data_IF_760218237308
#
_entry.id   IF_760218237308
#
_cell.length_a   1.000
_cell.length_b   1.000
_cell.length_c   1.000
_cell.angle_alpha   90.00
_cell.angle_beta   90.00
_cell.angle_gamma   90.00
#
_symmetry.space_group_name_H-M   'P 1'
#
loop_
_entity.id
_entity.type
_entity.pdbx_description
1 polymer ?
#
# COMPACT_ATOMS: atom_id res chain seq x y z
N UNK A 1 1.77 3.54 32.73
CA UNK A 1 2.23 4.47 31.51
C UNK A 1 2.63 3.97 30.47
N UNK A 2 3.82 2.60 30.17
CA UNK A 2 4.11 2.38 29.19
C UNK A 2 3.12 1.33 29.04
N UNK A 3 2.16 1.08 29.01
CA UNK A 3 1.13 -0.03 28.56
C UNK A 3 0.52 0.96 27.53
N UNK A 4 -0.19 2.17 28.01
CA UNK A 4 -0.93 3.03 27.17
C UNK A 4 -0.35 3.54 26.25
N UNK A 5 0.80 3.83 26.14
CA UNK A 5 2.02 4.44 24.91
C UNK A 5 1.96 3.79 23.87
N UNK A 6 2.11 2.05 24.36
CA UNK A 6 2.19 0.95 23.18
C UNK A 6 0.80 0.71 22.48
N UNK A 7 -0.35 1.11 23.53
CA UNK A 7 -1.58 1.06 22.84
C UNK A 7 -1.93 2.17 21.97
N UNK A 8 -1.51 3.24 22.08
CA UNK A 8 -1.77 4.33 21.23
C UNK A 8 -0.73 4.05 19.72
N UNK A 9 0.26 3.29 20.15
CA UNK A 9 1.11 3.11 19.07
C UNK A 9 -0.18 2.09 17.98
N UNK A 10 -0.01 0.77 18.70
CA UNK A 10 -0.65 0.02 18.16
C UNK A 10 -1.51 0.55 17.15
N UNK A 11 -2.73 1.07 17.90
CA UNK A 11 -4.02 1.77 16.91
C UNK A 11 -3.33 2.54 15.84
N UNK A 12 -2.63 3.32 15.98
CA UNK A 12 -2.11 4.30 15.13
C UNK A 12 -1.42 3.32 13.93
N UNK A 13 -1.07 2.30 13.93
CA UNK A 13 -0.47 1.32 13.04
C UNK A 13 -1.45 1.02 12.39
N UNK A 14 -2.41 0.38 13.20
CA UNK A 14 -3.94 0.03 12.72
C UNK A 14 -4.51 1.10 11.75
N UNK A 15 -4.58 1.98 12.36
CA UNK A 15 -4.86 3.62 11.07
C UNK A 15 -4.49 3.23 9.77
N UNK A 16 -2.85 3.47 10.09
CA UNK A 16 -1.74 3.21 8.63
C UNK A 16 -2.34 2.61 7.66
N UNK A 17 -2.47 1.33 8.17
CA UNK A 17 -2.79 -0.08 7.15
C UNK A 17 -4.40 0.33 6.53
N UNK A 18 -5.27 1.26 7.33
CA UNK A 18 -6.77 1.15 7.11
C UNK A 18 -6.84 2.43 5.93
N UNK A 19 -5.59 3.69 6.31
CA UNK A 19 -5.84 4.69 5.46
C UNK A 19 -4.71 4.04 4.15
N UNK A 20 -4.28 3.07 3.81
CA UNK A 20 -3.34 2.67 2.48
C UNK A 20 -4.54 1.64 1.94
N UNK A 21 -5.73 0.94 2.81
CA UNK A 21 -6.23 0.00 1.89
C UNK A 21 -7.38 0.94 1.08
N UNK A 22 -7.77 2.52 1.92
CA UNK A 22 -8.70 2.47 1.14
C UNK A 22 -8.12 3.37 -0.85
N UNK A 23 -7.45 3.76 -0.95
CA UNK A 23 -6.85 4.11 -1.80
C UNK A 23 -6.41 2.20 -3.12
N UNK A 24 -6.51 1.55 -2.61
CA UNK A 24 -6.37 0.09 -2.74
C UNK A 24 -7.60 -0.16 -3.29
N UNK A 25 -8.93 0.19 -2.39
CA UNK A 25 -10.55 -0.46 -2.74
C UNK A 25 -10.29 0.19 -3.85
N UNK A 26 -10.94 1.96 -3.93
CA UNK A 26 -10.87 3.04 -4.90
C UNK A 26 -10.32 2.49 -6.61
N UNK A 27 -8.97 2.34 -6.17
CA UNK A 27 -8.65 1.69 -7.67
C UNK A 27 -9.22 0.57 -8.31
N UNK A 28 -9.48 -0.43 -7.52
CA UNK A 28 -9.76 -1.67 -7.54
C UNK A 28 -10.71 -1.78 -8.02
N UNK A 29 -11.81 -1.17 -7.24
CA UNK A 29 -13.47 -0.84 -7.50
C UNK A 29 -13.10 -0.89 -8.88
N UNK A 30 -13.23 0.64 -9.06
CA UNK A 30 -12.78 1.50 -10.34
C UNK A 30 -12.54 0.66 -11.73
N UNK A 31 -11.66 -0.41 -11.45
CA UNK A 31 -11.13 -0.54 -12.98
C UNK A 31 -12.15 -2.15 -12.82
N UNK A 32 -12.09 -2.74 -12.04
CA UNK A 32 -13.05 -3.61 -11.91
C UNK A 32 -14.79 -3.89 -12.86
N UNK A 33 -15.07 -2.27 -12.46
CA UNK A 33 -16.28 -2.10 -12.88
C UNK A 33 -16.56 -1.03 -14.17
N UNK A 34 -15.14 -0.57 -14.97
CA UNK A 34 -15.02 0.03 -15.94
C UNK A 34 -15.58 -0.90 -16.83
N UNK A 35 -16.23 -0.45 -17.79
CA UNK A 35 -16.38 -0.84 -19.15
C UNK A 35 -15.32 -1.13 -19.98
N UNK A 36 -14.36 0.23 -20.04
CA UNK A 36 -13.05 0.41 -20.63
C UNK A 36 -11.85 0.04 -19.72
N UNK A 37 -11.38 -0.59 -20.97
CA UNK A 37 -10.07 -0.85 -20.47
C UNK A 37 -8.69 -0.24 -21.40
N UNK A 38 -8.82 0.76 -21.80
CA UNK A 38 -7.69 0.81 -22.39
C UNK A 38 -6.76 1.85 -21.44
N UNK A 39 -5.53 2.17 -21.64
CA UNK A 39 -4.86 2.52 -21.29
C UNK A 39 -4.95 3.45 -20.33
N UNK A 40 -5.99 4.43 -20.48
CA UNK A 40 -6.23 5.68 -20.10
C UNK A 40 -7.22 5.09 -18.70
N UNK A 41 -7.95 4.21 -18.37
CA UNK A 41 -8.84 3.37 -17.29
C UNK A 41 -7.61 3.50 -16.48
N UNK A 42 -6.30 2.24 -16.80
CA UNK A 42 -5.23 2.17 -15.81
C UNK A 42 -4.33 3.51 -15.84
N UNK A 43 -4.41 4.09 -16.14
CA UNK A 43 -3.60 5.55 -16.17
C UNK A 43 -4.40 6.24 -14.65
N UNK A 44 -5.62 6.34 -14.80
CA UNK A 44 -6.96 6.37 -13.41
C UNK A 44 -6.84 6.23 -12.63
N UNK A 45 -6.64 4.74 -12.49
CA UNK A 45 -6.24 3.54 -11.82
C UNK A 45 -5.09 3.67 -10.79
N UNK A 46 -3.97 3.65 -11.55
CA UNK A 46 -2.75 3.66 -10.92
C UNK A 46 -2.63 5.24 -10.08
N UNK A 47 -2.87 6.19 -10.85
CA UNK A 47 -2.76 7.44 -10.19
C UNK A 47 -3.73 7.97 -8.79
N UNK A 48 -5.17 7.28 -8.96
CA UNK A 48 -6.30 7.07 -7.50
C UNK A 48 -4.83 6.27 -6.61
N UNK A 49 -4.77 4.82 -6.74
CA UNK A 49 -3.53 4.23 -6.06
C UNK A 49 -2.22 4.56 -5.72
N UNK A 50 -1.49 5.10 -6.67
CA UNK A 50 -0.72 5.84 -6.63
C UNK A 50 -0.16 6.99 -5.53
N UNK A 51 -1.28 7.89 -5.67
CA UNK A 51 -1.48 8.93 -5.03
C UNK A 51 -2.26 9.01 -3.56
N UNK A 52 -3.07 8.08 -3.32
CA UNK A 52 -3.43 7.29 -2.19
C UNK A 52 -2.16 6.75 -1.34
N UNK A 53 -1.23 6.19 -2.00
CA UNK A 53 -0.51 5.47 -1.46
C UNK A 53 0.45 6.30 -1.30
N UNK A 54 1.12 7.50 -1.74
CA UNK A 54 1.70 8.20 -1.83
C UNK A 54 1.06 9.53 -0.09
N UNK A 55 0.08 9.84 0.11
CA UNK A 55 -0.82 9.83 1.06
C UNK A 55 -0.62 9.12 2.40
N UNK A 56 -1.43 7.66 1.80
CA UNK A 56 -0.76 6.69 3.18
C UNK A 56 0.21 6.86 4.23
N UNK A 57 1.30 6.64 3.37
CA UNK A 57 2.64 6.62 3.52
C UNK A 57 3.30 8.32 3.96
N UNK A 58 3.16 8.10 3.83
CA UNK A 58 3.45 10.21 4.07
C UNK A 58 2.58 10.83 5.36
N UNK A 59 1.51 10.21 5.49
CA UNK A 59 0.91 10.18 7.32
C UNK A 59 1.75 9.40 7.78
N UNK A 60 1.85 8.26 7.35
CA UNK A 60 2.51 6.97 8.31
C UNK A 60 3.78 8.06 8.88
N UNK A 61 4.39 8.45 8.18
CA UNK A 61 5.85 9.06 8.37
C UNK A 61 5.68 9.88 10.04
N UNK A 62 4.54 10.65 9.82
CA UNK A 62 4.46 11.64 10.78
C UNK A 62 3.84 11.12 12.09
N UNK A 63 2.95 10.09 11.87
CA UNK A 63 2.50 10.01 12.62
C UNK A 63 2.67 8.67 13.80
N UNK A 64 3.73 8.08 13.15
CA UNK A 64 4.23 6.64 13.76
C UNK A 64 6.07 6.91 13.97
N UNK A 65 6.22 8.18 14.97
CA UNK A 65 7.57 8.44 14.55
C UNK A 65 8.54 7.72 15.29
N UNK A 66 8.46 6.64 16.27
CA UNK A 66 8.68 5.99 17.15
C UNK A 66 9.58 4.49 16.73
N UNK A 67 9.06 4.55 15.24
CA UNK A 67 9.92 3.17 14.65
C UNK A 67 11.08 3.23 14.30
N UNK A 68 11.62 4.51 14.43
CA UNK A 68 13.33 5.21 14.10
C UNK A 68 13.46 5.12 12.86
N UNK A 69 14.57 5.70 12.25
CA UNK A 69 15.28 5.97 10.82
C UNK A 69 14.49 5.30 10.00
N UNK A 70 14.81 4.27 9.99
CA UNK A 70 14.05 3.42 8.65
C UNK A 70 13.06 3.38 8.61
N UNK A 71 11.91 3.11 8.75
CA UNK A 71 10.66 3.65 8.94
C UNK A 71 10.36 4.96 8.12
N UNK A 72 11.08 5.88 8.56
CA UNK A 72 10.83 7.50 7.97
C UNK A 72 11.15 7.45 7.03
N UNK A 73 12.42 7.13 6.49
CA UNK A 73 13.30 6.83 5.62
C UNK A 73 12.35 5.90 4.35
N UNK A 74 12.23 4.59 4.06
CA UNK A 74 11.45 3.71 3.46
C UNK A 74 9.66 4.35 3.26
N UNK A 75 9.18 4.75 4.31
CA UNK A 75 7.48 5.58 4.18
C UNK A 75 7.76 6.72 3.07
N UNK A 76 9.27 7.64 3.48
CA UNK A 76 9.67 9.05 2.35
C UNK A 76 9.44 9.00 1.13
N UNK A 77 10.54 7.71 1.38
CA UNK A 77 10.93 7.02 -0.12
C UNK A 77 9.39 6.44 -1.25
N UNK A 78 8.65 5.53 -0.54
CA UNK A 78 7.57 5.85 -0.97
C UNK A 78 6.32 6.35 -1.35
N UNK A 79 6.26 7.54 0.13
CA UNK A 79 5.57 8.47 -0.79
C UNK A 79 5.49 9.52 -1.54
N UNK A 80 7.19 9.47 -2.05
CA UNK A 80 7.67 10.43 -2.52
C UNK A 80 7.93 9.82 -4.32
N UNK A 81 8.30 8.37 -4.35
CA UNK A 81 7.60 8.13 -5.59
C UNK A 81 6.95 7.14 -6.22
N UNK A 82 5.76 6.98 -5.07
CA UNK A 82 4.57 7.12 -5.96
C UNK A 82 3.61 8.28 -5.85
N UNK A 83 4.16 9.60 -5.37
CA UNK A 83 3.62 11.13 -5.99
C UNK A 83 4.33 11.27 -7.51
N UNK A 84 5.07 10.90 -7.89
CA UNK A 84 6.13 11.08 -9.05
C UNK A 84 4.96 9.65 -9.82
N UNK A 85 4.96 8.75 -9.15
CA UNK A 85 4.13 8.11 -10.65
C UNK A 85 2.52 8.50 -11.05
N UNK A 86 2.13 8.99 -9.78
CA UNK A 86 0.96 9.21 -9.74
C UNK A 86 0.87 10.68 -10.46
N UNK A 87 1.81 11.92 -10.21
CA UNK A 87 1.55 12.82 -11.15
C UNK A 87 1.87 12.46 -12.55
N UNK A 88 3.16 11.45 -13.21
CA UNK A 88 3.19 11.28 -14.47
C UNK A 88 1.86 10.49 -14.95
N UNK A 89 1.13 9.73 -14.80
CA UNK A 89 0.15 9.22 -14.79
C UNK A 89 -1.16 10.37 -15.09
N UNK A 90 -1.52 11.26 -13.91
CA UNK A 90 -2.24 11.86 -14.59
C UNK A 90 -1.70 13.00 -15.45
N UNK A 91 -0.31 14.05 -15.38
CA UNK A 91 0.35 13.98 -17.04
C UNK A 91 -0.04 13.66 -18.66
N UNK A 92 0.34 11.67 -18.04
CA UNK A 92 -0.44 11.05 -19.29
C UNK A 92 -1.86 11.17 -20.03
N UNK A 93 -2.63 11.40 -18.87
CA UNK A 93 -3.88 11.49 -19.41
C UNK A 93 -4.21 12.81 -20.34
N UNK A 94 -3.12 13.72 -20.18
CA UNK A 94 -3.21 14.87 -20.83
C UNK A 94 -2.48 14.77 -22.63
N UNK A 95 -2.01 13.64 -22.82
CA UNK A 95 -0.98 13.79 -23.56
C UNK A 95 -0.94 12.22 -23.97
N UNK A 96 -2.14 12.04 -23.95
CA UNK A 96 -2.88 10.42 -25.08
C UNK A 96 -1.47 9.14 -25.17
N UNK A 97 -0.74 9.60 -23.84
CA UNK A 97 0.33 8.10 -23.80
C UNK A 97 -0.30 6.88 -23.81
N UNK A 98 0.20 6.41 -24.76
CA UNK A 98 -0.05 4.90 -24.58
C UNK A 98 -0.06 4.13 -23.92
N UNK A 99 -0.23 2.05 -23.84
CA UNK A 99 -0.18 1.55 -23.42
C UNK A 99 1.37 1.04 -22.68
N UNK A 100 2.23 1.10 -23.52
CA UNK A 100 3.60 0.85 -22.74
C UNK A 100 4.24 1.87 -21.57
N UNK A 101 3.80 3.04 -21.61
CA UNK A 101 3.63 4.16 -20.65
C UNK A 101 3.40 3.98 -18.93
N UNK A 102 1.73 3.00 -19.52
CA UNK A 102 1.57 2.47 -18.36
C UNK A 102 1.86 1.39 -18.17
N UNK A 103 2.44 0.40 -18.25
CA UNK A 103 3.08 -0.91 -18.31
C UNK A 103 4.61 -0.35 -17.08
N UNK A 104 5.27 0.51 -17.69
CA UNK A 104 6.33 1.11 -17.55
C UNK A 104 6.21 1.69 -16.23
N UNK A 105 5.27 2.89 -16.00
CA UNK A 105 4.70 3.12 -14.38
C UNK A 105 4.33 2.22 -13.40
N UNK A 106 3.69 1.09 -13.88
CA UNK A 106 3.08 -0.34 -13.00
C UNK A 106 4.25 -0.75 -12.64
N UNK A 107 5.12 -0.98 -13.19
CA UNK A 107 6.66 -2.15 -12.91
C UNK A 107 7.42 -1.61 -12.62
N UNK A 108 8.01 -0.20 -12.93
CA UNK A 108 8.62 0.48 -12.07
C UNK A 108 8.33 1.22 -10.56
N UNK A 109 7.08 1.14 -10.23
CA UNK A 109 6.08 1.97 -8.96
C UNK A 109 6.34 0.48 -7.79
N UNK A 110 5.81 -0.54 -9.03
CA UNK A 110 5.96 -2.09 -8.00
C UNK A 110 7.18 -2.42 -7.57
N UNK A 111 7.97 -2.51 -8.64
CA UNK A 111 9.45 -2.62 -8.33
C UNK A 111 9.69 -1.98 -6.72
N UNK A 112 9.61 -0.52 -7.10
CA UNK A 112 9.96 0.62 -5.96
C UNK A 112 9.17 0.44 -4.53
N UNK A 113 8.15 0.12 -4.78
CA UNK A 113 7.22 -0.39 -3.33
C UNK A 113 7.75 -1.64 -2.50
N UNK A 114 8.07 -2.71 -3.99
CA UNK A 114 9.23 -3.91 -3.31
C UNK A 114 10.06 -3.63 -2.57
N UNK A 115 10.69 -3.06 -2.96
CA UNK A 115 12.75 -2.48 -2.06
C UNK A 115 11.90 -1.72 -1.12
N UNK A 116 10.74 -0.61 -0.62
CA UNK A 116 10.99 0.24 0.40
C UNK A 116 10.26 -1.12 1.41
N UNK A 117 8.91 -1.85 1.32
CA UNK A 117 8.32 -2.79 1.83
C UNK A 117 9.49 -3.78 2.48
N UNK A 118 10.18 -4.42 1.43
CA UNK A 118 11.10 -5.35 2.41
C UNK A 118 12.61 -4.71 2.67
N UNK A 119 12.94 -3.68 2.92
CA UNK A 119 13.37 -3.36 3.72
C UNK A 119 12.91 -2.77 5.21
N UNK A 120 11.68 -2.59 4.94
CA UNK A 120 10.86 -1.81 6.64
C UNK A 120 10.95 -3.88 7.12
N UNK A 121 10.19 -4.58 6.36
CA UNK A 121 9.86 -6.27 6.54
C UNK A 121 11.69 -6.64 7.57
N UNK A 122 12.30 -6.24 6.83
CA UNK A 122 13.43 -7.02 7.55
C UNK A 122 14.23 -6.02 8.87
N UNK A 123 13.56 -4.86 9.20
CA UNK A 123 14.49 -4.22 9.62
C UNK A 123 13.55 -3.69 11.08
N UNK A 124 12.70 -3.80 10.56
CA UNK A 124 11.24 -3.28 11.81
C UNK A 124 10.82 -4.35 12.85
N UNK A 125 11.53 -4.43 14.25
CA UNK A 125 11.32 -5.67 15.26
C UNK A 125 9.55 -5.90 15.49
N UNK A 126 8.98 -5.00 15.16
CA UNK A 126 7.69 -5.54 15.45
C UNK A 126 6.88 -6.45 14.72
N UNK A 127 6.93 -7.81 15.33
CA UNK A 127 6.73 -8.75 14.74
C UNK A 127 5.48 -9.03 13.51
N UNK A 128 4.57 -8.36 13.67
CA UNK A 128 3.47 -8.54 13.22
C UNK A 128 3.27 -7.91 11.94
N UNK A 129 4.19 -6.35 12.43
CA UNK A 129 3.95 -5.47 11.53
C UNK A 129 5.44 -5.87 10.18
N UNK A 130 6.26 -6.55 10.65
CA UNK A 130 7.19 -6.63 9.73
C UNK A 130 6.40 -7.75 8.79
N UNK A 131 5.92 -9.02 9.32
CA UNK A 131 5.01 -9.59 8.20
C UNK A 131 4.53 -9.46 7.41
N UNK A 132 3.77 -8.10 8.16
CA UNK A 132 2.72 -7.51 6.72
C UNK A 132 3.13 -6.73 5.73
N UNK A 133 4.39 -5.89 5.87
CA UNK A 133 5.23 -5.59 5.04
C UNK A 133 5.64 -6.72 4.27
N UNK A 134 6.14 -7.38 4.96
CA UNK A 134 6.76 -8.37 3.90
C UNK A 134 5.94 -8.69 2.49
N UNK A 135 4.58 -9.33 3.13
CA UNK A 135 3.71 -9.49 2.29
C UNK A 135 3.18 -8.39 1.26
N UNK A 136 3.01 -7.37 1.72
CA UNK A 136 2.95 -6.45 0.71
C UNK A 136 4.48 -5.94 -0.44
N UNK A 137 5.41 -6.57 0.35
CA UNK A 137 6.71 -6.41 -0.72
C UNK A 137 6.14 -7.68 -1.42
N UNK A 138 6.00 -8.70 -0.75
CA UNK A 138 5.52 -9.78 -2.09
C UNK A 138 4.36 -9.60 -3.14
N UNK A 139 3.69 -8.94 -2.39
CA UNK A 139 2.36 -8.67 -3.83
C UNK A 139 2.90 -7.57 -4.47
N UNK A 140 3.45 -6.77 -4.47
CA UNK A 140 4.45 -5.72 -5.37
C UNK A 140 5.07 -6.11 -6.48
N UNK A 141 6.27 -7.12 -5.39
CA UNK A 141 6.96 -7.82 -6.10
C UNK A 141 6.47 -8.66 -7.57
N UNK A 142 5.49 -9.83 -6.94
CA UNK A 142 4.73 -10.12 -8.17
C UNK A 142 4.17 -9.64 -9.03
N UNK A 143 3.38 -8.18 -8.81
CA UNK A 143 2.93 -7.14 -9.97
C UNK A 143 4.02 -6.89 -10.77
N UNK A 144 5.25 -6.49 -10.27
CA UNK A 144 6.31 -5.71 -11.34
C UNK A 144 6.90 -7.32 -11.78
N UNK A 145 7.32 -8.20 -11.31
CA UNK A 145 7.41 -9.55 -12.04
C UNK A 145 6.44 -9.40 -13.37
N UNK A 146 5.03 -9.83 -13.00
CA UNK A 146 4.24 -10.18 -13.99
C UNK A 146 4.18 -9.30 -15.10
N UNK A 147 4.36 -7.88 -14.92
CA UNK A 147 4.67 -6.78 -15.87
C UNK A 147 5.27 -6.49 -16.79
N UNK A 148 6.92 -7.28 -16.27
CA UNK A 148 8.25 -6.98 -17.18
C UNK A 148 8.18 -8.28 -17.59
N UNK A 149 7.33 -9.16 -17.10
CA UNK A 149 7.43 -10.55 -18.03
C UNK A 149 6.21 -11.48 -19.34
N UNK A 150 4.95 -10.90 -19.26
CA UNK A 150 4.28 -11.32 -19.61
C UNK A 150 3.66 -9.87 -20.78
N UNK A 151 2.98 -10.74 -21.99
CA UNK A 151 2.60 -9.69 -23.26
C UNK A 151 1.92 -8.67 -22.48
N UNK A 152 1.65 -7.46 -22.97
CA UNK A 152 0.84 -6.11 -22.76
C UNK A 152 0.08 -5.95 -23.83
N UNK A 153 -1.40 -6.64 -23.18
CA UNK A 153 -2.43 -5.99 -23.68
C UNK A 153 -3.43 -5.31 -22.27
N UNK A 154 -4.16 -4.11 -22.57
CA UNK A 154 -4.54 -3.15 -22.10
C UNK A 154 -5.49 -3.88 -21.03
N UNK A 155 -6.58 -4.85 -21.77
CA UNK A 155 -7.22 -5.08 -21.07
C UNK A 155 -6.48 -6.17 -19.38
N UNK A 156 -5.65 -6.60 -20.19
CA UNK A 156 -4.35 -7.61 -19.26
C UNK A 156 -3.69 -6.98 -18.01
N UNK A 157 -3.05 -5.55 -18.33
CA UNK A 157 -2.12 -4.35 -17.69
C UNK A 157 -3.21 -3.74 -16.54
N UNK A 158 -4.15 -3.35 -16.93
CA UNK A 158 -4.93 -2.75 -16.23
C UNK A 158 -5.81 -3.78 -14.80
N UNK A 159 -6.43 -4.68 -15.55
CA UNK A 159 -6.73 -5.86 -15.35
C UNK A 159 -6.32 -6.28 -13.68
N UNK A 160 -4.98 -6.59 -14.17
CA UNK A 160 -4.07 -6.74 -12.84
C UNK A 160 -3.79 -5.96 -12.04
N UNK A 161 -3.74 -5.15 -12.63
CA UNK A 161 -3.46 -3.65 -11.53
C UNK A 161 -4.83 -3.48 -10.61
N UNK A 162 -5.91 -3.61 -11.32
CA UNK A 162 -7.16 -3.76 -10.55
C UNK A 162 -7.06 -4.86 -9.57
N UNK A 163 -6.82 -6.43 -9.57
CA UNK A 163 -6.61 -7.42 -9.29
C UNK A 163 -5.73 -6.97 -8.11
N UNK A 164 -4.52 -6.62 -8.50
CA UNK A 164 -3.67 -5.83 -7.01
C UNK A 164 -4.48 -5.18 -6.17
N UNK A 165 -4.29 -4.12 -6.86
CA UNK A 165 -5.90 -3.16 -5.60
C UNK A 165 -6.57 -3.66 -4.69
N UNK A 166 -7.37 -4.63 -4.78
CA UNK A 166 -8.50 -5.71 -4.79
C UNK A 166 -8.10 -6.59 -3.69
N UNK A 167 -6.44 -7.50 -4.23
CA UNK A 167 -6.04 -7.75 -2.91
C UNK A 167 -4.83 -6.80 -1.55
N UNK A 168 -4.96 -6.24 -2.46
CA UNK A 168 -3.90 -4.95 -1.21
C UNK A 168 -4.94 -4.74 -0.20
N UNK A 169 -6.16 -4.09 -0.58
CA UNK A 169 -7.23 -3.51 0.21
C UNK A 169 -7.83 -4.55 0.71
N UNK A 170 -8.47 -5.62 0.42
CA UNK A 170 -8.43 -6.76 1.77
C UNK A 170 -7.54 -7.00 2.74
N UNK A 171 -5.97 -7.11 1.89
CA UNK A 171 -4.87 -7.70 3.32
C UNK A 171 -4.70 -6.47 4.17
N UNK A 172 -5.39 -5.45 3.89
CA UNK A 172 -4.62 -4.07 4.61
C UNK A 172 -5.50 -3.87 5.37
N UNK A 173 -7.32 -3.78 4.97
CA UNK A 173 -8.66 -4.04 5.70
C UNK A 173 -8.14 -5.11 7.21
N UNK A 174 -7.93 -5.88 6.66
CA UNK A 174 -7.89 -6.91 7.68
C UNK A 174 -6.78 -6.91 8.55
N UNK A 175 -5.60 -6.90 8.34
CA UNK A 175 -4.68 -6.22 9.05
C UNK A 175 -4.29 -5.04 9.68
N UNK A 176 -5.44 -4.04 9.58
CA UNK A 176 -5.20 -2.75 10.29
C UNK A 176 -6.29 -3.65 11.29
N UNK A 177 -7.66 -3.58 11.16
CA UNK A 177 -8.78 -3.93 11.58
C UNK A 177 -8.34 -5.05 12.83
N UNK A 178 -7.15 -6.15 12.66
CA UNK A 178 -6.74 -6.85 13.39
C UNK A 178 -6.00 -6.60 14.80
N UNK A 179 -5.33 -5.70 14.24
CA UNK A 179 -4.17 -4.79 15.34
C UNK A 179 -5.06 -3.84 16.35
N UNK A 180 -6.35 -3.66 16.07
CA UNK A 180 -7.16 -2.60 16.75
C UNK A 180 -7.49 -3.79 17.26
N UNK A 181 -8.37 -4.68 17.25
CA UNK A 181 -8.84 -6.05 18.13
C UNK A 181 -8.16 -6.61 19.34
N UNK A 182 -6.91 -6.96 18.60
CA UNK A 182 -5.97 -7.70 19.56
C UNK A 182 -5.10 -6.53 20.60
N UNK A 183 -5.66 -5.04 20.55
CA UNK A 183 -5.41 -3.95 21.71
C UNK A 183 -6.26 -4.24 22.54
N UNK A 184 -7.68 -4.54 22.28
CA UNK A 184 -8.81 -4.86 22.75
C UNK A 184 -8.75 -5.92 23.72
N UNK A 185 -8.66 -7.18 23.31
CA UNK A 185 -8.68 -8.36 23.88
C UNK A 185 -7.26 -8.51 25.11
N UNK A 186 -6.22 -7.82 24.63
CA UNK A 186 -4.89 -7.46 25.61
C UNK A 186 -6.03 -7.22 27.20
N UNK A 187 -6.45 -6.20 26.91
CA UNK A 187 -7.39 -5.54 28.09
C UNK A 187 -8.40 -5.91 29.23
N UNK A 188 -9.05 -6.81 28.38
CA UNK A 188 -9.93 -7.45 29.22
C UNK A 188 -9.48 -8.69 29.94
N UNK A 189 -8.29 -9.44 29.37
CA UNK A 189 -7.21 -10.64 30.29
C UNK A 189 -6.90 -9.82 31.29
N UNK A 190 -6.00 -8.79 31.38
CA UNK A 190 -5.73 -8.16 32.40
C UNK A 190 -6.52 -7.51 33.61
N UNK A 191 -7.61 -7.04 33.63
CA UNK A 191 -8.26 -6.48 34.41
C UNK A 191 -8.85 -8.23 35.31
N UNK A 192 -9.47 -9.26 34.40
CA UNK A 192 -9.70 -10.14 34.48
C UNK A 192 -8.54 -10.91 36.02
N UNK A 193 -7.47 -10.19 35.60
CA UNK A 193 -6.21 -11.30 36.56
C UNK A 193 -5.86 -9.72 37.63
N UNK A 194 -6.32 -8.84 38.16
CA UNK A 194 -6.12 -7.99 38.95
C UNK A 194 -7.46 -8.58 39.83
N UNK A 195 -7.23 -8.61 41.13
CA UNK A 195 -7.99 -9.18 42.13
C UNK A 195 -8.44 -8.17 42.88
#
# INVERSE_FOLDING_TARGET
MKTEESRASTRKLGVALILWALPAAVSGIFITFSVDHGPEVGMVGLAILALGTAFARGWALWSIVHLGATWRFANGLAASGSTVVGIVALVALTQSFGLGLLVVLIASWAVFLTVCDAVMAFRIRHVQLSRDLGVLAIASGALATIEIVFPLSSVYAVGILGAYGVIVAVYLAIAGVSLRFDSSAHIASKESSTP
#
